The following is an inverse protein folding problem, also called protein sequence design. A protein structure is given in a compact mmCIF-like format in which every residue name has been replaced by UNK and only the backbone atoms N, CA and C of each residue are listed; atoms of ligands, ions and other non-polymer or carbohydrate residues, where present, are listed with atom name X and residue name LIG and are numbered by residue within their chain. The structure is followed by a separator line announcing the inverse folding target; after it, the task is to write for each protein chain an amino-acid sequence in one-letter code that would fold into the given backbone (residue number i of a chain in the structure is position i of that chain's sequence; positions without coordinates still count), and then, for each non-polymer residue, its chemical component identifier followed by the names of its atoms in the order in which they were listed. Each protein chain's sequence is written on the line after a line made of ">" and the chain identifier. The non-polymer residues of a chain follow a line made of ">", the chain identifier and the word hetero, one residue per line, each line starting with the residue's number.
data_IF_694873935807
#
_entry.id   IF_694873935807
#
_cell.length_a   1.000
_cell.length_b   1.000
_cell.length_c   1.000
_cell.angle_alpha   90.00
_cell.angle_beta   90.00
_cell.angle_gamma   90.00
#
_symmetry.space_group_name_H-M   'P 1'
#
loop_
_entity.id
_entity.type
_entity.pdbx_description
1 polymer ?
#
# COMPACT_ATOMS: atom_id res chain seq x y z
N UNK A 1 1.45 18.99 -26.78
CA UNK A 1 1.24 19.64 -25.16
C UNK A 1 2.06 19.07 -24.31
N UNK A 2 2.86 19.81 -23.78
CA UNK A 2 3.74 19.60 -22.75
C UNK A 2 3.44 18.84 -21.51
N UNK A 3 3.97 17.68 -21.65
CA UNK A 3 3.44 16.62 -21.04
C UNK A 3 4.48 16.68 -19.72
N UNK A 4 4.06 17.23 -18.09
CA UNK A 4 4.43 17.40 -17.39
C UNK A 4 5.04 15.83 -16.71
N UNK A 5 6.31 16.28 -16.65
CA UNK A 5 7.22 14.70 -16.37
C UNK A 5 7.40 15.18 -15.13
N UNK A 6 7.63 13.89 -14.22
CA UNK A 6 7.65 14.05 -13.03
C UNK A 6 7.99 12.55 -12.02
N UNK A 7 9.22 13.37 -10.84
CA UNK A 7 9.49 12.38 -10.52
C UNK A 7 8.31 11.39 -9.15
N UNK A 8 8.36 10.20 -9.48
CA UNK A 8 7.72 9.20 -8.42
C UNK A 8 8.65 9.13 -7.27
N UNK A 9 8.23 9.50 -6.39
CA UNK A 9 8.46 8.81 -5.14
C UNK A 9 6.91 8.06 -4.30
N UNK A 10 7.15 6.76 -4.15
CA UNK A 10 6.10 5.89 -3.71
C UNK A 10 5.83 5.93 -2.00
N UNK A 11 4.33 5.99 -1.50
CA UNK A 11 4.54 6.08 0.22
C UNK A 11 4.01 4.26 0.09
N UNK A 12 4.32 3.46 1.44
CA UNK A 12 4.02 2.35 1.84
C UNK A 12 2.40 2.63 2.28
N UNK A 13 1.54 1.46 1.87
CA UNK A 13 0.64 1.00 2.93
C UNK A 13 0.94 0.62 3.82
N UNK A 14 -0.28 0.58 4.77
CA UNK A 14 -0.39 -0.23 5.79
C UNK A 14 -1.69 -1.28 5.84
N UNK A 15 -1.34 -2.46 6.54
CA UNK A 15 -2.34 -3.00 5.93
C UNK A 15 -3.05 -3.63 7.24
N UNK A 16 -3.69 -3.99 7.53
CA UNK A 16 -4.22 -4.65 9.11
C UNK A 16 -4.81 -6.55 8.19
N UNK A 17 -4.37 -7.49 8.52
CA UNK A 17 -4.94 -8.68 7.50
C UNK A 17 -4.87 -9.75 8.80
N UNK A 18 -6.02 -10.69 8.75
CA UNK A 18 -5.93 -11.46 9.41
C UNK A 18 -7.33 -12.88 8.84
N UNK A 19 -7.39 -13.55 9.91
CA UNK A 19 -8.40 -14.77 9.59
C UNK A 19 -9.32 -14.93 10.88
N UNK A 20 -10.92 -15.05 10.49
CA UNK A 20 -12.06 -15.10 11.20
C UNK A 20 -12.24 -16.58 11.63
N UNK A 21 -12.27 -17.59 12.19
CA UNK A 21 -12.37 -19.05 12.61
C UNK A 21 -13.49 -19.26 13.50
N UNK A 22 -14.63 -20.00 13.51
CA UNK A 22 -15.10 -20.73 14.44
C UNK A 22 -14.12 -21.31 15.51
N UNK A 23 -14.29 -21.30 16.68
CA UNK A 23 -13.46 -21.91 17.98
C UNK A 23 -13.53 -23.50 17.71
N UNK A 24 -14.81 -24.04 17.07
CA UNK A 24 -14.79 -25.42 17.11
C UNK A 24 -14.32 -25.62 15.68
N UNK A 25 -13.06 -26.21 15.83
CA UNK A 25 -12.13 -26.92 14.75
C UNK A 25 -11.70 -26.08 13.73
N UNK A 26 -11.46 -24.45 14.15
CA UNK A 26 -10.96 -23.69 13.68
C UNK A 26 -11.27 -23.25 12.04
N UNK A 27 -13.01 -23.80 11.92
CA UNK A 27 -13.65 -23.67 10.57
C UNK A 27 -14.05 -22.06 9.78
N UNK A 28 -12.92 -21.81 9.12
CA UNK A 28 -13.19 -20.65 8.49
C UNK A 28 -14.47 -19.71 8.55
N UNK A 29 -14.78 -18.52 8.18
CA UNK A 29 -15.80 -17.59 8.32
C UNK A 29 -15.80 -16.58 7.19
N UNK A 30 -16.38 -17.25 6.12
CA UNK A 30 -16.76 -16.58 5.15
C UNK A 30 -17.58 -15.12 5.31
N UNK A 31 -17.75 -14.38 4.27
CA UNK A 31 -18.67 -13.56 4.63
C UNK A 31 -19.01 -13.04 5.74
N UNK A 32 -18.14 -12.27 6.89
CA UNK A 32 -17.93 -11.63 7.48
C UNK A 32 -17.58 -10.18 7.72
N UNK A 33 -18.68 -9.56 7.86
CA UNK A 33 -18.23 -7.85 7.54
C UNK A 33 -17.07 -7.55 8.46
N UNK A 34 -16.18 -6.97 7.95
CA UNK A 34 -14.99 -6.57 8.68
C UNK A 34 -14.77 -4.82 9.02
N UNK A 35 -15.17 -4.45 10.08
CA UNK A 35 -15.00 -2.60 10.22
C UNK A 35 -13.65 -2.56 11.57
N UNK A 36 -13.49 -1.63 11.58
CA UNK A 36 -12.70 -0.77 12.59
C UNK A 36 -12.96 0.50 13.21
N UNK A 37 -11.97 0.63 14.27
CA UNK A 37 -12.50 2.03 15.51
C UNK A 37 -10.83 2.03 15.31
N UNK A 38 -10.00 2.96 14.92
CA UNK A 38 -11.11 4.31 13.76
C UNK A 38 -11.38 3.65 12.93
N UNK A 39 -11.66 4.84 12.12
CA UNK A 39 -12.87 4.01 11.15
C UNK A 39 -12.00 4.07 9.84
N UNK A 40 -11.78 2.96 9.41
CA UNK A 40 -11.15 2.87 7.85
C UNK A 40 -11.97 2.16 6.81
N UNK A 41 -11.22 1.44 5.90
CA UNK A 41 -12.17 0.45 4.62
C UNK A 41 -12.98 -0.52 5.48
N UNK A 42 -14.15 -1.14 5.06
CA UNK A 42 -14.93 -2.03 5.82
C UNK A 42 -14.71 -2.90 4.64
N UNK A 43 -14.41 -4.47 4.73
CA UNK A 43 -14.18 -5.66 4.33
C UNK A 43 -15.24 -6.47 4.09
N UNK A 44 -15.07 -7.51 3.57
CA UNK A 44 -16.05 -8.89 3.95
C UNK A 44 -14.59 -9.59 3.38
N UNK A 45 -14.94 -10.93 4.78
CA UNK A 45 -13.70 -12.16 4.63
C UNK A 45 -14.48 -13.10 3.31
N UNK A 46 -12.90 -13.63 2.51
CA UNK A 46 -13.14 -14.06 1.43
C UNK A 46 -13.68 -15.85 1.80
N UNK A 47 -13.43 -16.42 1.30
CA UNK A 47 -14.07 -18.44 0.85
C UNK A 47 -13.40 -18.84 2.20
N UNK A 48 -12.09 -18.56 2.66
CA UNK A 48 -11.19 -18.84 3.67
C UNK A 48 -11.26 -18.17 4.71
N UNK A 49 -12.40 -17.20 4.81
CA UNK A 49 -12.42 -16.60 6.18
C UNK A 49 -11.64 -15.87 6.69
N UNK A 50 -9.96 -15.07 5.72
CA UNK A 50 -9.60 -14.37 5.47
C UNK A 50 -9.75 -12.69 5.01
N UNK A 51 -9.26 -11.65 5.49
CA UNK A 51 -8.97 -10.03 5.32
C UNK A 51 -8.00 -9.96 5.37
N UNK A 52 -8.00 -8.44 4.43
CA UNK A 52 -7.15 -7.54 4.22
C UNK A 52 -7.81 -5.77 4.62
N UNK A 53 -7.58 -5.08 5.56
CA UNK A 53 -8.28 -3.93 5.42
C UNK A 53 -7.28 -3.00 5.42
N UNK A 54 -6.87 -1.94 4.62
CA UNK A 54 -5.90 -0.84 4.38
C UNK A 54 -5.97 -0.17 5.13
N UNK A 55 -5.30 0.80 5.87
CA UNK A 55 -5.59 1.30 6.85
C UNK A 55 -4.30 2.82 6.93
N UNK A 56 -4.64 4.36 7.44
CA UNK A 56 -3.95 4.86 6.94
C UNK A 56 -2.98 5.59 7.79
N UNK A 57 -2.97 5.49 8.76
CA UNK A 57 -2.12 5.88 9.95
C UNK A 57 -1.59 4.60 10.71
N UNK A 58 -0.06 4.71 11.32
CA UNK A 58 -0.30 3.67 12.61
C UNK A 58 -0.62 4.02 13.58
N UNK A 59 -1.13 3.35 14.84
CA UNK A 59 -2.03 3.19 15.82
C UNK A 59 -2.72 2.12 16.28
N UNK A 60 -3.27 2.29 17.19
CA UNK A 60 -4.09 1.21 17.92
C UNK A 60 -5.56 1.47 17.52
N UNK A 61 -6.02 -0.08 16.97
CA UNK A 61 -7.21 -0.59 16.17
C UNK A 61 -8.03 -1.29 16.96
N UNK A 62 -9.55 -1.31 17.04
CA UNK A 62 -10.08 -2.03 17.62
C UNK A 62 -10.56 -2.77 16.13
N UNK A 63 -10.59 -3.78 15.63
CA UNK A 63 -11.08 -4.51 14.13
C UNK A 63 -12.58 -5.62 14.91
N UNK A 64 -13.28 -5.41 14.05
CA UNK A 64 -14.37 -6.14 14.57
C UNK A 64 -15.11 -6.98 13.58
N UNK A 65 -15.26 -7.89 13.64
CA UNK A 65 -15.96 -8.76 12.78
C UNK A 65 -17.61 -8.90 13.14
N UNK A 66 -18.51 -8.64 12.06
CA UNK A 66 -20.05 -8.88 12.66
C UNK A 66 -20.45 -10.10 11.02
N UNK A 67 -21.65 -10.54 11.43
CA UNK A 67 -22.38 -11.71 10.38
C UNK A 67 -23.44 -11.34 10.36
N UNK A 68 -24.26 -11.40 9.85
CA UNK A 68 -26.05 -11.36 9.25
C UNK A 68 -26.41 -10.20 10.88
N UNK A 69 -26.31 -9.13 11.01
CA UNK A 69 -26.32 -8.64 12.08
C UNK A 69 -25.75 -9.22 12.87
N UNK A 70 -25.25 -9.37 13.26
CA UNK A 70 -24.32 -10.30 14.64
C UNK A 70 -23.05 -9.88 14.86
N UNK A 71 -22.55 -9.67 15.91
CA UNK A 71 -21.08 -9.27 16.47
C UNK A 71 -20.50 -10.51 16.79
N UNK A 72 -19.87 -11.45 16.23
CA UNK A 72 -18.66 -12.54 16.01
C UNK A 72 -17.54 -12.60 16.87
N UNK A 73 -17.26 -11.30 17.12
CA UNK A 73 -15.73 -10.78 18.19
C UNK A 73 -15.33 -9.32 17.62
N UNK A 74 -13.90 -9.26 18.28
CA UNK A 74 -13.40 -7.91 18.14
C UNK A 74 -11.89 -7.82 18.84
N UNK A 75 -10.93 -7.61 17.89
CA UNK A 75 -9.75 -7.48 18.13
C UNK A 75 -8.95 -6.53 18.49
N UNK A 76 -8.24 -5.84 19.71
CA UNK A 76 -7.03 -4.57 19.64
C UNK A 76 -6.00 -4.87 19.28
N UNK A 77 -5.82 -4.18 18.25
CA UNK A 77 -4.19 -4.15 17.92
C UNK A 77 -3.42 -2.76 17.39
N UNK A 78 -2.01 -2.78 17.67
CA UNK A 78 -1.20 -1.35 17.91
C UNK A 78 -0.91 -1.66 15.91
N UNK A 79 -1.12 -1.08 15.26
CA UNK A 79 -0.65 -0.90 13.84
C UNK A 79 0.43 -0.53 13.58
N UNK A 80 1.83 -0.53 13.79
CA UNK A 80 3.28 0.34 13.49
C UNK A 80 3.09 0.53 12.30
N UNK A 81 4.60 0.96 11.49
CA UNK A 81 5.09 1.22 10.55
C UNK A 81 5.34 -0.48 9.71
N UNK A 82 5.05 -1.42 10.51
CA UNK A 82 5.05 -2.50 9.72
C UNK A 82 3.43 -2.42 8.50
N UNK A 83 4.03 -3.15 6.77
CA UNK A 83 3.15 -2.72 6.23
C UNK A 83 2.05 -3.60 6.05
N UNK A 84 1.76 -4.91 7.35
CA UNK A 84 1.23 -5.66 7.71
C UNK A 84 0.85 -5.71 8.92
N UNK A 85 0.16 -5.68 9.74
CA UNK A 85 -0.61 -6.20 10.94
C UNK A 85 -1.29 -7.43 11.24
N UNK A 86 -1.02 -8.45 11.81
CA UNK A 86 -2.17 -9.57 11.95
C UNK A 86 -2.91 -9.46 12.94
N UNK A 87 -4.01 -9.88 12.83
CA UNK A 87 -5.38 -9.55 13.71
C UNK A 87 -6.33 -10.79 13.58
N UNK A 88 -6.20 -11.83 13.78
CA UNK A 88 -7.14 -12.94 14.00
C UNK A 88 -8.12 -12.66 15.23
N UNK A 89 -9.36 -13.23 14.64
CA UNK A 89 -10.34 -13.36 15.23
C UNK A 89 -11.11 -15.00 14.97
N UNK A 90 -11.19 -15.09 16.25
CA UNK A 90 -12.20 -16.60 17.24
C UNK A 90 -13.20 -16.02 17.40
N UNK A 91 -14.37 -16.35 16.95
CA UNK A 91 -15.86 -16.44 17.06
C UNK A 91 -15.72 -16.68 18.74
N UNK A 92 -16.92 -15.23 19.49
CA UNK A 92 -17.02 -15.43 20.79
C UNK A 92 -15.52 -15.31 22.03
N UNK A 93 -14.05 -15.57 21.26
CA UNK A 93 -13.07 -15.39 21.88
C UNK A 93 -12.35 -13.78 22.14
N UNK A 94 -12.29 -12.91 23.14
CA UNK A 94 -12.04 -11.38 23.08
C UNK A 94 -10.52 -11.86 23.69
N UNK A 95 -9.39 -12.32 22.78
CA UNK A 95 -8.02 -12.19 23.25
C UNK A 95 -7.50 -11.49 22.73
N UNK A 96 -6.42 -10.42 22.67
CA UNK A 96 -5.45 -9.42 22.43
C UNK A 96 -4.26 -10.09 21.56
N UNK A 97 -4.59 -11.05 20.60
CA UNK A 97 -3.34 -12.02 20.02
C UNK A 97 -2.89 -10.52 18.94
N UNK A 98 -1.69 -10.21 20.12
CA UNK A 98 -0.32 -8.96 18.99
C UNK A 98 0.68 -9.70 18.73
N UNK A 99 0.76 -10.59 17.30
CA UNK A 99 1.60 -11.32 17.11
C UNK A 99 1.97 -10.17 15.49
N UNK A 100 2.55 -8.81 16.27
CA UNK A 100 2.63 -7.81 15.48
C UNK A 100 4.37 -8.57 15.10
N UNK A 101 4.34 -9.35 14.20
CA UNK A 101 6.29 -9.40 13.68
C UNK A 101 6.59 -9.57 11.94
N UNK A 102 6.52 -7.98 11.81
CA UNK A 102 7.22 -7.77 10.24
C UNK A 102 8.16 -6.44 10.66
N UNK A 103 9.32 -6.41 10.88
CA UNK A 103 10.35 -5.20 10.35
C UNK A 103 10.04 -4.56 9.45
N UNK A 104 10.10 -3.26 9.25
CA UNK A 104 10.24 -2.36 8.38
C UNK A 104 11.40 -2.95 7.44
N UNK A 105 10.53 -3.39 5.88
CA UNK A 105 11.69 -3.59 5.19
C UNK A 105 12.52 -2.43 4.74
N UNK A 106 13.91 -2.62 5.22
CA UNK A 106 14.35 -1.39 4.78
C UNK A 106 14.90 -1.65 2.74
N UNK A 107 14.39 -2.59 2.13
CA UNK A 107 14.39 -2.57 0.76
C UNK A 107 13.40 -3.39 0.54
N UNK A 108 12.76 -2.93 -0.84
CA UNK A 108 12.10 -3.38 -1.42
C UNK A 108 12.28 -3.80 -2.57
N UNK A 109 12.35 -5.04 -3.43
CA UNK A 109 12.33 -5.54 -4.79
C UNK A 109 11.25 -5.52 -5.77
N UNK A 110 11.29 -4.47 -7.04
CA UNK A 110 9.94 -4.79 -7.83
C UNK A 110 10.70 -4.39 -9.46
N UNK A 111 10.71 -5.10 -10.10
CA UNK A 111 10.63 -5.21 -11.50
C UNK A 111 12.29 -5.29 -11.59
N UNK A 112 12.92 -6.10 -10.78
CA UNK A 112 14.33 -6.83 -10.79
C UNK A 112 15.12 -5.30 -10.28
N UNK A 113 14.73 -4.35 -9.69
CA UNK A 113 15.52 -3.25 -8.96
C UNK A 113 15.19 -2.80 -7.49
N UNK A 114 16.25 -3.17 -6.81
CA UNK A 114 16.03 -2.68 -5.44
C UNK A 114 16.16 -1.22 -4.60
N UNK A 115 14.78 -0.63 -4.14
CA UNK A 115 15.02 0.61 -3.70
C UNK A 115 15.07 0.30 -2.18
N UNK A 116 15.76 1.07 -1.80
CA UNK A 116 15.67 1.58 0.03
C UNK A 116 14.93 1.91 0.28
N UNK A 117 14.09 1.85 1.69
CA UNK A 117 12.95 2.69 2.41
C UNK A 117 13.59 3.46 3.40
N UNK A 118 13.16 4.79 3.52
CA UNK A 118 13.15 5.81 5.02
C UNK A 118 12.17 6.46 5.38
N UNK A 119 12.09 6.35 6.48
CA UNK A 119 11.12 6.64 7.63
C UNK A 119 10.97 8.64 7.68
N UNK A 120 10.05 8.84 7.48
CA UNK A 120 10.00 10.18 7.72
C UNK A 120 8.41 10.23 8.33
N UNK A 121 8.67 11.38 9.48
CA UNK A 121 7.74 10.96 10.65
C UNK A 121 6.95 9.39 10.84
N UNK A 122 5.69 9.31 10.64
CA UNK A 122 5.11 8.51 10.46
C UNK A 122 4.87 7.42 8.90
N UNK A 123 5.16 7.80 8.10
CA UNK A 123 5.24 7.32 7.16
C UNK A 123 6.54 6.81 6.47
N UNK A 124 6.43 5.65 5.80
CA UNK A 124 7.85 5.09 4.90
C UNK A 124 7.48 5.45 3.28
N UNK A 125 8.44 5.59 3.00
CA UNK A 125 8.94 6.10 1.79
C UNK A 125 9.86 5.06 0.90
N UNK A 126 10.22 5.01 -0.19
CA UNK A 126 10.89 4.69 -1.08
C UNK A 126 11.81 6.08 -1.30
N UNK A 127 13.38 5.88 -0.84
CA UNK A 127 14.23 6.82 -0.67
C UNK A 127 14.84 6.87 -1.90
N UNK A 128 14.55 6.35 -2.75
CA UNK A 128 14.90 6.35 -4.54
C UNK A 128 13.78 6.79 -5.08
N UNK A 129 14.17 7.37 -6.43
CA UNK A 129 13.05 7.54 -7.84
C UNK A 129 12.87 6.62 -8.22
N UNK A 130 11.33 5.66 -8.70
CA UNK A 130 11.63 5.03 -9.99
C UNK A 130 11.98 5.15 -10.87
N UNK A 131 12.31 3.92 -11.60
CA UNK A 131 13.21 3.64 -13.01
C UNK A 131 12.88 2.21 -13.15
N UNK A 132 11.98 2.30 -13.90
CA UNK A 132 10.76 1.66 -13.85
C UNK A 132 10.41 1.33 -15.69
N UNK A 133 10.23 0.56 -16.11
CA UNK A 133 9.53 0.33 -18.08
C UNK A 133 11.07 0.77 -19.10
N UNK A 134 9.99 0.93 -20.03
CA UNK A 134 10.90 0.84 -21.62
C UNK A 134 11.00 2.98 -21.39
N UNK A 135 12.38 3.32 -21.64
CA UNK A 135 12.63 4.45 -22.11
C UNK A 135 12.11 4.46 -23.60
N UNK A 136 11.56 5.83 -23.96
CA UNK A 136 11.23 6.47 -25.08
C UNK A 136 11.84 7.84 -24.88
N UNK A 137 11.99 8.03 -26.23
CA UNK A 137 12.88 9.57 -26.45
C UNK A 137 11.87 10.95 -26.14
N UNK A 138 12.47 11.80 -25.47
CA UNK A 138 11.74 12.85 -24.99
C UNK A 138 10.28 13.56 -26.16
N UNK A 139 10.68 13.01 -27.31
CA UNK A 139 9.53 13.85 -28.44
C UNK A 139 8.19 12.49 -28.53
N UNK A 140 8.46 11.40 -28.01
CA UNK A 140 7.59 10.80 -28.25
C UNK A 140 6.37 10.59 -26.62
N UNK A 141 5.21 10.27 -27.09
CA UNK A 141 4.22 10.33 -26.11
C UNK A 141 3.94 8.66 -25.74
N UNK A 142 3.73 8.80 -24.47
CA UNK A 142 3.61 7.42 -23.57
C UNK A 142 1.92 7.01 -23.80
N UNK A 143 2.02 5.37 -24.00
CA UNK A 143 0.39 4.69 -25.02
C UNK A 143 -0.30 4.27 -23.52
N UNK A 144 -0.76 4.43 -23.24
CA UNK A 144 -1.99 3.28 -22.65
C UNK A 144 -2.07 1.68 -23.25
N UNK A 145 -0.87 0.95 -23.29
CA UNK A 145 -0.23 -0.09 -23.89
C UNK A 145 0.32 -1.19 -22.95
N UNK A 146 -0.42 -0.81 -21.39
CA UNK A 146 0.57 -1.65 -20.17
C UNK A 146 1.81 -2.18 -20.35
N UNK A 147 2.69 -1.48 -20.91
CA UNK A 147 4.11 -1.06 -21.45
C UNK A 147 4.21 0.22 -20.18
N UNK A 148 4.86 0.16 -19.08
CA UNK A 148 5.33 1.05 -18.65
C UNK A 148 6.48 1.98 -19.61
N UNK A 149 6.22 2.94 -19.35
CA UNK A 149 7.12 3.70 -20.79
C UNK A 149 7.94 5.31 -19.66
N UNK A 150 8.87 5.52 -19.89
CA UNK A 150 9.88 6.12 -19.25
C UNK A 150 10.60 7.21 -19.96
N UNK A 151 10.71 8.22 -19.36
CA UNK A 151 11.96 9.60 -19.86
C UNK A 151 12.94 9.69 -19.13
N UNK A 152 14.44 10.20 -19.81
CA UNK A 152 15.51 9.87 -18.80
C UNK A 152 15.69 11.35 -18.89
N UNK A 153 16.26 12.45 -17.76
CA UNK A 153 16.77 13.35 -18.15
C UNK A 153 18.33 13.84 -19.31
N UNK A 154 17.60 14.42 -19.57
CA UNK A 154 18.80 14.58 -21.51
C UNK A 154 18.62 13.28 -22.20
N UNK A 155 17.68 12.45 -22.26
CA UNK A 155 17.26 11.24 -22.98
C UNK A 155 18.44 10.55 -22.78
N UNK A 156 19.29 10.56 -21.76
CA UNK A 156 20.50 9.41 -21.22
C UNK A 156 19.83 8.75 -20.13
N UNK A 157 19.88 7.05 -20.18
CA UNK A 157 19.87 6.40 -19.54
C UNK A 157 20.53 6.50 -18.32
N UNK A 158 21.73 6.87 -18.20
CA UNK A 158 22.87 6.93 -17.31
C UNK A 158 22.04 8.07 -16.36
N UNK A 159 21.40 9.11 -16.63
CA UNK A 159 20.88 9.70 -15.55
C UNK A 159 19.87 9.43 -14.88
N UNK A 160 18.61 8.52 -15.56
CA UNK A 160 17.68 7.00 -14.86
C UNK A 160 18.32 6.40 -13.97
N UNK A 161 19.58 6.55 -13.98
CA UNK A 161 20.28 5.32 -13.07
C UNK A 161 20.53 5.84 -11.79
N UNK A 162 21.12 7.33 -11.86
CA UNK A 162 21.22 8.26 -11.16
C UNK A 162 20.22 9.27 -10.26
N UNK A 163 18.90 9.24 -10.86
CA UNK A 163 18.18 10.54 -10.46
C UNK A 163 17.03 9.88 -10.38
N UNK A 164 16.64 8.45 -11.19
CA UNK A 164 15.47 8.06 -11.41
C UNK A 164 14.59 8.52 -12.81
N UNK A 165 13.86 7.55 -12.99
CA UNK A 165 12.92 8.00 -14.34
C UNK A 165 12.15 9.03 -14.17
N UNK A 166 11.77 9.58 -15.34
CA UNK A 166 10.94 10.59 -15.06
C UNK A 166 9.75 10.10 -16.33
N UNK A 167 8.01 9.91 -15.78
CA UNK A 167 7.07 9.71 -16.36
C UNK A 167 6.06 11.10 -16.50
N UNK A 168 5.37 10.79 -17.75
CA UNK A 168 4.11 11.38 -17.73
C UNK A 168 3.08 11.14 -16.59
N UNK A 169 2.01 12.11 -15.59
CA UNK A 169 1.29 11.81 -14.73
C UNK A 169 0.57 10.97 -14.81
N UNK A 170 0.01 10.84 -16.36
CA UNK A 170 -1.18 9.92 -16.62
C UNK A 170 -0.90 8.29 -16.37
N UNK A 171 0.42 7.78 -17.23
CA UNK A 171 1.37 6.93 -17.33
C UNK A 171 1.58 6.61 -15.55
N UNK A 172 2.46 7.19 -14.88
CA UNK A 172 3.03 6.93 -13.38
C UNK A 172 1.36 6.54 -12.62
N UNK A 173 0.33 7.02 -12.43
CA UNK A 173 -0.97 6.60 -12.22
C UNK A 173 -1.81 5.23 -13.24
N UNK A 174 -1.08 5.10 -14.06
CA UNK A 174 -1.53 3.73 -14.91
C UNK A 174 -2.80 4.22 -15.25
N UNK A 175 -2.98 5.50 -15.61
CA UNK A 175 -4.24 6.11 -16.20
C UNK A 175 -5.43 6.07 -15.28
N UNK A 176 -5.37 5.26 -13.75
CA UNK A 176 -6.10 6.05 -13.21
C UNK A 176 -6.64 7.26 -12.49
N UNK A 177 -7.61 7.35 -12.28
CA UNK A 177 -7.50 8.95 -11.98
C UNK A 177 -8.02 9.41 -10.24
N UNK A 178 -8.37 7.92 -9.46
CA UNK A 178 -7.91 7.85 -7.83
C UNK A 178 -6.74 8.12 -7.23
N UNK A 179 -6.44 9.39 -6.54
CA UNK A 179 -6.14 10.06 -5.30
C UNK A 179 -5.35 8.26 -4.80
N UNK A 180 -3.89 8.44 -4.24
CA UNK A 180 -3.55 7.02 -3.73
C UNK A 180 -3.35 6.01 -4.38
N UNK A 181 -3.83 5.84 -5.74
CA UNK A 181 -3.36 4.73 -6.55
C UNK A 181 -2.62 4.00 -6.29
N UNK A 182 -2.02 2.55 -6.74
CA UNK A 182 -1.01 1.97 -6.35
C UNK A 182 -0.41 2.57 -7.78
N UNK A 183 -0.60 2.85 -8.95
CA UNK A 183 0.22 3.63 -10.33
C UNK A 183 1.01 2.36 -10.38
N UNK A 184 2.14 2.56 -10.96
CA UNK A 184 3.32 1.99 -11.18
C UNK A 184 4.26 1.85 -9.77
N UNK A 185 3.78 2.08 -8.38
CA UNK A 185 4.34 1.98 -7.44
C UNK A 185 4.72 0.25 -6.97
N UNK A 186 5.35 -0.51 -6.63
CA UNK A 186 5.43 -1.57 -5.95
C UNK A 186 4.02 -2.01 -5.07
N UNK A 187 3.70 -3.54 -5.09
CA UNK A 187 2.40 -3.86 -4.60
C UNK A 187 2.85 -3.41 -2.82
N UNK A 188 1.77 -2.95 -2.29
CA UNK A 188 1.66 -2.35 -0.81
C UNK A 188 2.23 -0.65 -0.88
N UNK A 189 2.32 -0.37 -1.78
CA UNK A 189 2.83 1.12 -2.20
C UNK A 189 1.82 1.96 -3.51
N UNK A 190 2.03 3.18 -3.11
CA UNK A 190 1.22 4.01 -3.45
C UNK A 190 1.82 5.27 -4.10
N UNK A 191 0.86 5.90 -5.78
CA UNK A 191 1.84 7.17 -5.95
C UNK A 191 1.26 8.49 -4.71
N UNK A 192 1.65 9.22 -4.01
CA UNK A 192 1.23 9.69 -3.02
C UNK A 192 -0.02 10.79 -2.74
N UNK A 193 -0.67 10.82 -2.11
CA UNK A 193 -1.72 11.88 -2.08
C UNK A 193 -1.35 13.32 -1.76
N UNK A 194 -1.78 14.33 -2.41
CA UNK A 194 -1.28 15.93 -2.03
C UNK A 194 -1.19 15.86 -0.34
N UNK A 195 -1.85 15.55 0.30
CA UNK A 195 -1.70 15.93 2.09
C UNK A 195 -0.76 14.96 2.76
N UNK A 196 -0.75 13.48 2.05
CA UNK A 196 0.70 12.45 2.19
C UNK A 196 2.08 13.95 2.09
N UNK A 197 1.70 14.22 0.76
CA UNK A 197 3.31 14.94 0.48
C UNK A 197 3.16 16.43 0.96
N UNK A 198 2.17 16.94 1.36
CA UNK A 198 1.99 18.34 2.53
C UNK A 198 2.67 17.64 3.72
N UNK A 199 2.52 16.50 4.72
CA UNK A 199 3.01 16.22 5.43
C UNK A 199 4.43 15.60 5.43
N UNK A 200 4.79 15.22 4.06
CA UNK A 200 6.51 15.45 3.94
C UNK A 200 7.33 16.76 4.29
N UNK A 201 6.65 17.73 3.24
CA UNK A 201 7.05 19.07 3.53
C UNK A 201 7.10 19.44 4.26
N UNK A 202 6.73 19.32 5.50
CA UNK A 202 6.65 20.09 6.94
C UNK A 202 7.61 19.41 8.11
N UNK A 203 8.59 18.78 7.46
CA UNK A 203 9.49 17.97 8.18
C UNK A 203 11.10 18.55 8.22
#
# INVERSE_FOLDING_TARGET
>A
MTSFVVLIGCKSKLFINGKIVNPAGNKPVAGALITTEPVSNTVITDGNGEYEIEVIEPGIYTVSASKDGKRLGNVQINVTEAFTAAANIQVGIFISQNKSNKTTPLTVTYEGKTYNTVKIGTQIWLKENLNLGKRIESYQEPRNNYVIEKYCYGDNESNCDKYGALYSWDEAMQYIKKDGAKGICPPGWHIPTLEEFKTLKKQ
#
